data_IF_845695950393
#
_entry.id   IF_845695950393
#
_cell.length_a   1.000
_cell.length_b   1.000
_cell.length_c   1.000
_cell.angle_alpha   90.00
_cell.angle_beta   90.00
_cell.angle_gamma   90.00
#
_symmetry.space_group_name_H-M   'P 1'
#
loop_
_entity.id
_entity.type
_entity.pdbx_description
1 polymer ?
#
# COMPACT_ATOMS: atom_id res chain seq x y z
N UNK A 1 -1.25 18.15 12.58
CA UNK A 1 -1.89 16.63 12.29
C UNK A 1 -2.64 17.29 11.21
N UNK A 2 -3.27 17.88 10.54
CA UNK A 2 -4.13 18.07 9.87
C UNK A 2 -3.35 18.04 8.44
N UNK A 3 -2.46 19.13 8.67
CA UNK A 3 -1.60 18.94 7.39
C UNK A 3 -1.11 17.23 6.95
N UNK A 4 -0.46 17.03 7.97
CA UNK A 4 -0.08 15.63 7.58
C UNK A 4 -0.92 15.14 7.27
N UNK A 5 -1.87 14.76 7.41
CA UNK A 5 -2.66 13.64 6.66
C UNK A 5 -3.34 14.47 5.44
N UNK A 6 -3.08 15.73 4.85
CA UNK A 6 -3.50 15.86 3.65
C UNK A 6 -2.14 15.70 3.37
N UNK A 7 -1.28 15.66 3.62
CA UNK A 7 0.04 14.87 2.45
C UNK A 7 -0.42 13.74 2.31
N UNK A 8 -0.17 12.79 3.53
CA UNK A 8 -0.06 11.15 3.25
C UNK A 8 -1.22 11.24 2.44
N UNK A 9 -2.77 11.71 2.51
CA UNK A 9 -3.50 11.43 1.78
C UNK A 9 -3.43 11.51 -0.18
N UNK A 10 -2.80 12.67 -0.12
CA UNK A 10 -2.40 13.02 -1.51
C UNK A 10 -1.17 11.93 -1.63
N UNK A 11 -0.20 12.29 -1.12
CA UNK A 11 1.03 10.86 -1.08
C UNK A 11 0.21 9.63 -1.91
N UNK A 12 -0.41 9.14 -1.15
CA UNK A 12 -1.25 7.44 -1.12
C UNK A 12 -2.17 7.61 -2.60
N UNK A 13 -3.19 8.65 -2.65
CA UNK A 13 -3.94 8.76 -3.85
C UNK A 13 -3.40 8.88 -5.35
N UNK A 14 -2.06 9.70 -5.43
CA UNK A 14 -0.54 9.74 -6.14
C UNK A 14 -0.29 8.53 -7.06
N UNK A 15 0.10 7.73 -5.69
CA UNK A 15 0.69 6.29 -6.03
C UNK A 15 -0.15 5.30 -6.63
N UNK A 16 -1.54 5.42 -5.97
CA UNK A 16 -2.71 4.42 -6.78
C UNK A 16 -2.56 4.61 -8.00
N UNK A 17 -2.57 6.05 -8.58
CA UNK A 17 -3.20 6.77 -10.05
C UNK A 17 -1.84 5.77 -10.96
N UNK A 18 -0.82 5.95 -10.26
CA UNK A 18 0.82 5.39 -10.98
C UNK A 18 0.60 4.25 -11.10
N UNK A 19 0.54 3.15 -10.27
CA UNK A 19 0.50 2.10 -10.68
C UNK A 19 -0.65 1.11 -11.29
N UNK A 20 -1.70 1.97 -11.20
CA UNK A 20 -2.55 1.47 -12.39
C UNK A 20 -2.30 2.05 -13.82
N UNK A 21 -1.84 3.32 -14.03
CA UNK A 21 -1.63 3.65 -14.88
C UNK A 21 -0.35 3.03 -15.37
N UNK A 22 0.74 2.75 -14.88
CA UNK A 22 2.05 1.61 -15.21
C UNK A 22 1.53 0.52 -15.53
N UNK A 23 0.61 -0.33 -14.73
CA UNK A 23 -0.19 -1.63 -14.95
C UNK A 23 -0.44 -1.50 -16.15
N UNK A 24 -1.38 -0.95 -16.69
CA UNK A 24 -2.21 -0.59 -17.61
C UNK A 24 -1.48 -0.45 -19.31
N UNK A 25 -0.02 0.52 -18.89
CA UNK A 25 0.82 0.65 -20.34
C UNK A 25 1.89 -0.77 -20.68
N UNK A 26 2.03 -1.45 -19.24
CA UNK A 26 3.04 -2.64 -19.65
C UNK A 26 2.02 -4.16 -19.92
N UNK A 27 0.87 -3.94 -19.68
CA UNK A 27 0.05 -5.30 -20.45
C UNK A 27 -0.67 -4.95 -21.98
N UNK A 28 -0.92 -5.42 -22.45
CA UNK A 28 -1.51 -5.53 -23.59
C UNK A 28 -2.92 -5.49 -23.39
N UNK A 29 -4.02 -4.44 -24.84
CA UNK A 29 -4.76 -3.78 -24.33
C UNK A 29 -6.39 -4.59 -23.74
N UNK A 30 -5.94 -5.65 -24.66
CA UNK A 30 -7.05 -7.03 -23.88
C UNK A 30 -6.82 -7.30 -22.76
N UNK A 31 -5.41 -6.90 -22.03
CA UNK A 31 -5.56 -7.52 -20.67
C UNK A 31 -5.53 -6.27 -20.01
N UNK A 32 -6.28 -5.27 -20.10
CA UNK A 32 -5.92 -3.90 -19.04
C UNK A 32 -7.14 -4.44 -17.97
N UNK A 33 -8.45 -4.53 -18.21
CA UNK A 33 -8.68 -4.83 -17.14
C UNK A 33 -9.04 -5.73 -16.70
N UNK A 34 -8.63 -6.82 -16.20
CA UNK A 34 -7.10 -8.07 -15.77
C UNK A 34 -6.65 -7.40 -14.98
N UNK A 35 -5.50 -6.46 -15.47
CA UNK A 35 -4.51 -5.85 -14.91
C UNK A 35 -5.09 -4.60 -13.78
N UNK A 36 -6.10 -3.83 -13.65
CA UNK A 36 -6.45 -3.11 -12.99
C UNK A 36 -7.30 -4.25 -12.08
N UNK A 37 -7.84 -4.89 -12.53
CA UNK A 37 -8.41 -5.73 -11.20
C UNK A 37 -7.44 -6.37 -10.25
N UNK A 38 -6.57 -7.18 -10.93
CA UNK A 38 -5.22 -7.00 -10.17
C UNK A 38 -4.57 -6.16 -9.07
N UNK A 39 -4.30 -4.61 -9.27
CA UNK A 39 -3.93 -3.47 -8.70
C UNK A 39 -4.57 -3.64 -7.57
N UNK A 40 -6.59 -3.43 -8.15
CA UNK A 40 -7.37 -3.03 -6.87
C UNK A 40 -7.56 -4.11 -5.77
N UNK A 41 -7.37 -5.27 -6.34
CA UNK A 41 -7.70 -6.75 -5.11
C UNK A 41 -6.21 -6.59 -4.84
N UNK A 42 -4.99 -6.10 -4.56
CA UNK A 42 -3.85 -5.62 -3.98
C UNK A 42 -3.82 -5.13 -2.77
N UNK A 43 -4.89 -4.15 -3.56
CA UNK A 43 -5.01 -2.83 -2.45
C UNK A 43 -6.05 -3.11 -1.64
N UNK A 44 -7.61 -4.15 -1.93
CA UNK A 44 -8.42 -4.63 -0.61
C UNK A 44 -8.06 -5.32 -0.03
N UNK A 45 -6.41 -6.27 -0.02
CA UNK A 45 -6.05 -7.25 0.24
C UNK A 45 -5.04 -6.74 1.24
N UNK A 46 -4.42 -5.85 1.01
CA UNK A 46 -3.73 -4.90 1.97
C UNK A 46 -4.01 -4.48 2.74
N UNK A 47 -5.60 -3.98 2.80
CA UNK A 47 -6.46 -3.53 4.29
C UNK A 47 -6.76 -4.93 5.07
N UNK A 48 -7.30 -5.87 4.54
CA UNK A 48 -7.18 -6.86 5.05
C UNK A 48 -6.41 -7.19 6.48
N UNK A 49 -5.29 -7.74 5.67
CA UNK A 49 -4.32 -8.81 5.63
C UNK A 49 -3.09 -7.73 6.47
N UNK A 50 -3.13 -6.28 6.89
CA UNK A 50 -2.32 -5.10 7.16
C UNK A 50 -2.81 -5.11 8.67
N UNK A 51 -4.12 -5.64 9.03
CA UNK A 51 -4.15 -5.30 10.81
C UNK A 51 -4.08 -6.58 11.31
N UNK A 52 -3.81 -7.63 10.76
CA UNK A 52 -3.87 -9.25 11.22
C UNK A 52 -2.57 -9.14 11.51
N UNK A 53 -1.71 -8.50 10.34
CA UNK A 53 -0.30 -8.26 10.19
C UNK A 53 0.62 -7.94 11.09
N UNK A 54 -0.01 -6.46 11.35
CA UNK A 54 0.20 -5.65 12.43
C UNK A 54 -0.53 -5.66 14.41
N UNK A 55 -1.16 -6.60 14.10
CA UNK A 55 -1.37 -7.49 15.55
C UNK A 55 -0.70 -8.43 15.55
N UNK A 56 -0.18 -9.18 14.60
CA UNK A 56 1.06 -10.23 15.20
C UNK A 56 2.17 -9.67 15.63
N UNK A 57 2.67 -8.45 14.40
CA UNK A 57 4.12 -7.89 15.17
C UNK A 57 4.03 -7.50 16.39
N UNK A 58 2.64 -6.79 16.51
CA UNK A 58 2.68 -5.78 17.94
C UNK A 58 2.56 -6.81 19.43
N UNK A 59 1.93 -8.41 19.41
CA UNK A 59 2.12 -8.83 19.77
C UNK A 59 3.05 -9.72 19.92
N UNK A 60 3.78 -10.11 19.07
CA UNK A 60 5.21 -10.62 19.33
C UNK A 60 6.57 -9.73 19.51
N UNK A 61 6.62 -8.37 19.28
CA UNK A 61 7.58 -7.50 19.75
C UNK A 61 7.39 -6.59 19.98
N UNK A 62 5.95 -6.50 20.66
CA UNK A 62 5.43 -5.18 21.36
C UNK A 62 5.15 -3.97 20.75
N UNK A 63 4.34 -3.24 21.09
CA UNK A 63 3.67 -2.57 20.14
C UNK A 63 4.72 -1.43 19.35
N UNK A 64 5.77 -1.47 19.05
CA UNK A 64 6.67 -0.78 18.93
C UNK A 64 7.13 -1.07 17.64
N UNK A 65 7.04 -2.59 17.12
CA UNK A 65 7.63 -3.43 16.58
C UNK A 65 6.77 -2.92 14.88
N UNK A 66 5.23 -2.30 14.94
CA UNK A 66 4.75 -2.06 13.45
C UNK A 66 5.74 -0.61 13.34
N UNK A 67 5.75 0.40 13.85
CA UNK A 67 6.71 1.67 13.47
C UNK A 67 8.17 1.45 13.13
N UNK A 68 9.08 0.27 13.94
CA UNK A 68 10.29 -0.25 13.97
C UNK A 68 10.44 -0.43 11.78
N UNK A 69 8.96 -1.58 11.80
CA UNK A 69 9.31 -2.05 10.57
C UNK A 69 8.64 -1.11 9.17
N UNK A 70 8.13 -0.09 9.50
CA UNK A 70 7.39 1.40 8.87
C UNK A 70 8.60 1.94 8.52
N UNK A 71 9.36 2.33 9.48
CA UNK A 71 11.08 2.94 9.40
C UNK A 71 12.23 2.27 8.61
N UNK A 72 12.26 1.11 8.96
CA UNK A 72 13.17 0.10 7.76
C UNK A 72 12.64 0.49 6.28
N UNK A 73 11.52 0.01 6.18
CA UNK A 73 10.73 -0.21 4.85
C UNK A 73 10.76 1.51 3.97
N UNK A 74 10.73 2.24 4.92
CA UNK A 74 11.23 4.00 4.65
C UNK A 74 12.07 4.34 4.24
N UNK A 75 13.13 3.86 4.68
CA UNK A 75 15.01 4.03 4.75
C UNK A 75 15.02 3.38 3.59
N UNK A 76 14.18 2.50 2.94
CA UNK A 76 14.84 1.21 1.75
C UNK A 76 14.13 1.48 0.66
N UNK A 77 13.16 2.71 0.80
CA UNK A 77 12.21 2.92 -0.53
C UNK A 77 12.67 4.16 -0.90
#
# INVERSE_FOLDING_TARGET
>A
LMTARIISAASGSLLVVLCVTIASNIVKQEYRARAIGVVFMGISASLVLGVPIGLMLGNAFGWKAPFVLILVLTLLS
#
